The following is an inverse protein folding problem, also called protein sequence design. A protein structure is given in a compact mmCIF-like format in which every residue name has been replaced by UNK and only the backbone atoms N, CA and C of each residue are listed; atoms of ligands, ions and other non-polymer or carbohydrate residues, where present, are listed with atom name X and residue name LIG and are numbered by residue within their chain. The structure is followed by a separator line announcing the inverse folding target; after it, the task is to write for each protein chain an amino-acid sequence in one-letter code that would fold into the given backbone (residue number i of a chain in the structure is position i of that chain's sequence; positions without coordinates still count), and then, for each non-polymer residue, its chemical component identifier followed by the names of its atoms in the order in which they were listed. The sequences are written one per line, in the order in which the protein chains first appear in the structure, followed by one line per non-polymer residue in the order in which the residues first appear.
data_IF_929205216908
#
_entry.id   IF_929205216908
#
_cell.length_a   1.000
_cell.length_b   1.000
_cell.length_c   1.000
_cell.angle_alpha   90.00
_cell.angle_beta   90.00
_cell.angle_gamma   90.00
#
_symmetry.space_group_name_H-M   'P 1'
#
loop_
_entity.id
_entity.type
_entity.pdbx_description
1 polymer ?
#
# COMPACT_ATOMS: atom_id res chain seq x y z
N UNK A 1 14.52 0.81 17.43
CA UNK A 1 15.18 1.11 16.34
C UNK A 1 14.33 1.99 16.09
N UNK A 2 13.80 1.80 14.74
CA UNK A 2 13.28 2.98 13.85
C UNK A 2 12.21 3.54 14.71
N UNK A 3 11.22 2.49 15.00
CA UNK A 3 10.03 2.87 15.65
C UNK A 3 10.10 3.97 16.86
N UNK A 4 11.03 3.46 17.70
CA UNK A 4 11.44 4.24 19.06
C UNK A 4 12.36 5.96 18.76
N UNK A 5 12.87 5.81 17.29
CA UNK A 5 13.36 7.20 17.05
C UNK A 5 11.89 7.86 16.48
N UNK A 6 10.95 7.67 15.98
CA UNK A 6 9.94 7.95 15.41
C UNK A 6 9.08 8.62 16.76
N UNK A 7 9.03 8.05 17.96
CA UNK A 7 8.40 8.12 18.91
C UNK A 7 8.88 9.06 19.26
N UNK A 8 10.18 9.06 19.54
CA UNK A 8 11.51 10.18 20.37
C UNK A 8 11.40 11.11 19.41
N UNK A 9 10.98 11.47 18.23
CA UNK A 9 10.74 12.88 17.39
C UNK A 9 9.29 13.20 17.11
N UNK A 10 8.00 12.36 18.18
CA UNK A 10 6.78 12.91 18.19
C UNK A 10 5.99 12.20 16.72
N UNK A 11 6.43 11.56 15.80
CA UNK A 11 6.16 11.22 15.26
C UNK A 11 5.44 9.51 15.07
N UNK A 12 4.09 8.99 14.55
CA UNK A 12 3.71 8.13 14.64
C UNK A 12 4.58 7.04 13.57
N UNK A 13 4.78 6.21 14.06
CA UNK A 13 5.73 4.98 13.36
C UNK A 13 5.29 3.84 13.57
N UNK A 14 4.87 2.93 12.31
CA UNK A 14 4.49 1.84 12.28
C UNK A 14 5.82 0.77 11.47
N UNK A 15 6.07 -0.08 11.95
CA UNK A 15 6.83 -1.20 11.24
C UNK A 15 5.86 -2.45 10.65
N UNK A 16 5.92 -2.67 9.39
CA UNK A 16 5.74 -3.78 8.91
C UNK A 16 6.39 -4.85 8.82
N UNK A 17 6.51 -5.84 9.02
CA UNK A 17 7.48 -7.13 8.59
C UNK A 17 7.20 -7.25 7.33
N UNK A 18 7.19 -7.10 6.09
CA UNK A 18 6.85 -7.95 4.49
C UNK A 18 7.59 -9.07 4.78
N UNK A 19 7.69 -10.09 3.66
CA UNK A 19 7.95 -11.07 3.49
C UNK A 19 8.69 -10.87 1.71
N UNK A 20 9.91 -10.75 1.98
CA UNK A 20 10.70 -10.06 0.54
C UNK A 20 12.02 -10.89 0.13
N UNK A 21 11.26 -12.39 0.59
CA UNK A 21 11.84 -13.31 -0.17
C UNK A 21 12.41 -13.82 -1.55
N UNK A 22 11.62 -12.69 -2.27
CA UNK A 22 11.13 -13.06 -4.00
C UNK A 22 10.83 -11.54 -3.91
N UNK A 23 11.05 -11.37 -5.41
CA UNK A 23 10.72 -10.26 -6.49
C UNK A 23 8.94 -10.06 -5.63
N UNK A 24 8.51 -8.93 -5.46
CA UNK A 24 7.23 -9.13 -5.55
C UNK A 24 6.83 -8.48 -7.31
N UNK A 25 5.54 -9.24 -7.83
CA UNK A 25 5.17 -8.97 -9.21
C UNK A 25 5.89 -9.70 -10.27
N UNK A 26 5.59 -9.73 -11.49
CA UNK A 26 6.60 -10.17 -12.58
C UNK A 26 7.97 -9.36 -13.10
N UNK A 27 7.56 -8.11 -12.75
CA UNK A 27 8.34 -7.29 -13.19
C UNK A 27 9.73 -7.07 -12.68
N UNK A 28 10.71 -7.13 -13.98
CA UNK A 28 12.08 -6.52 -13.09
C UNK A 28 12.25 -5.94 -14.16
N UNK A 29 12.35 -4.08 -13.71
CA UNK A 29 12.66 -2.96 -14.86
C UNK A 29 12.03 -1.96 -14.50
N UNK A 30 12.78 -0.62 -14.57
CA UNK A 30 11.49 0.70 -14.89
C UNK A 30 10.24 0.84 -15.26
N UNK A 31 10.37 0.35 -16.38
CA UNK A 31 9.25 0.43 -17.30
C UNK A 31 8.00 -0.76 -17.39
N UNK A 32 8.56 -1.73 -16.99
CA UNK A 32 7.69 -2.81 -16.55
C UNK A 32 7.41 -2.80 -15.44
N UNK A 33 7.81 -2.35 -14.46
CA UNK A 33 7.38 -1.92 -13.06
C UNK A 33 6.05 -0.56 -13.53
N UNK A 34 6.66 0.09 -14.10
CA UNK A 34 5.44 1.26 -14.14
C UNK A 34 4.12 0.57 -15.09
N UNK A 35 3.98 -0.27 -15.82
CA UNK A 35 3.19 -1.15 -16.64
C UNK A 35 2.40 -1.72 -15.48
N UNK A 36 3.09 -2.54 -14.64
CA UNK A 36 2.31 -3.35 -13.63
C UNK A 36 1.48 -1.97 -12.32
N UNK A 37 2.03 -1.27 -11.87
CA UNK A 37 1.55 -0.40 -11.19
C UNK A 37 0.16 0.15 -11.58
N UNK A 38 0.25 0.64 -13.08
CA UNK A 38 -0.77 0.60 -14.19
C UNK A 38 -1.97 -0.36 -14.02
N UNK A 39 -1.19 -1.39 -14.13
CA UNK A 39 -2.35 -2.03 -14.45
C UNK A 39 -3.08 -2.79 -12.95
N UNK A 40 -2.56 -2.70 -12.01
CA UNK A 40 -2.84 -2.57 -10.19
C UNK A 40 -3.61 -1.31 -10.26
N UNK A 41 -3.74 -0.32 -10.71
CA UNK A 41 -4.26 1.10 -10.30
C UNK A 41 -5.54 0.95 -11.16
N UNK A 42 -6.05 -0.06 -12.33
CA UNK A 42 -6.68 -0.42 -13.09
C UNK A 42 -7.59 -1.51 -12.54
N UNK A 43 -7.27 -2.24 -11.49
CA UNK A 43 -7.82 -3.58 -11.20
C UNK A 43 -7.71 -4.84 -11.97
N UNK A 44 -6.24 -5.09 -12.74
CA UNK A 44 -5.83 -6.06 -13.50
C UNK A 44 -4.38 -6.28 -12.86
N UNK A 45 -4.01 -5.59 -11.90
CA UNK A 45 -2.61 -6.63 -11.10
C UNK A 45 -2.26 -7.03 -10.77
N UNK A 46 -1.58 -7.60 -10.46
CA UNK A 46 -1.01 -9.07 -9.71
C UNK A 46 -1.23 -9.24 -8.46
N UNK A 47 -2.11 -9.98 -8.29
CA UNK A 47 -2.26 -10.33 -6.56
C UNK A 47 -2.02 -10.06 -5.07
N UNK A 48 -0.37 -10.52 -5.54
CA UNK A 48 0.68 -10.63 -4.55
C UNK A 48 1.18 -8.90 -4.29
N UNK A 49 1.35 -8.17 -5.17
CA UNK A 49 1.36 -6.92 -5.40
C UNK A 49 0.52 -5.99 -4.99
N UNK A 50 -1.14 -6.22 -5.18
CA UNK A 50 -2.38 -5.61 -4.85
C UNK A 50 -2.47 -5.77 -3.58
N UNK A 51 -2.11 -7.03 -2.63
CA UNK A 51 -2.21 -7.02 -1.55
C UNK A 51 -1.26 -6.66 -0.67
N UNK A 52 -0.08 -6.62 -0.81
CA UNK A 52 0.62 -5.46 -0.13
C UNK A 52 0.59 -4.27 -0.16
N UNK A 53 0.06 -3.31 -1.07
CA UNK A 53 -0.09 -2.47 -1.43
C UNK A 53 -1.55 -1.90 -0.93
N UNK A 54 -2.23 -2.71 -0.89
CA UNK A 54 -3.93 -2.57 0.57
C UNK A 54 -3.30 -2.66 1.08
N UNK A 55 -2.28 -3.91 2.27
CA UNK A 55 -1.88 -3.91 3.48
C UNK A 55 -1.06 -2.12 4.27
N UNK A 56 -0.45 -2.06 2.92
CA UNK A 56 0.34 -0.70 3.29
C UNK A 56 -0.32 0.58 3.53
N UNK A 57 -1.35 0.74 2.17
CA UNK A 57 -2.14 1.90 2.68
C UNK A 57 -3.31 1.48 3.84
N UNK A 58 -3.72 0.55 4.28
CA UNK A 58 -4.74 1.09 5.59
C UNK A 58 -4.01 1.43 6.72
N UNK A 59 -2.37 0.80 6.66
CA UNK A 59 -1.79 1.27 7.57
C UNK A 59 -1.41 2.76 7.35
N UNK A 60 -1.19 3.17 6.76
CA UNK A 60 -1.45 4.59 6.36
C UNK A 60 -2.46 5.30 6.96
N UNK A 61 -3.58 4.95 6.56
CA UNK A 61 -5.11 5.31 6.95
C UNK A 61 -4.62 5.70 8.67
N UNK A 62 -4.62 4.16 9.16
CA UNK A 62 -4.67 3.78 10.65
C UNK A 62 -3.97 4.73 11.30
N UNK A 63 -2.07 5.01 10.76
CA UNK A 63 -1.35 6.39 11.18
C UNK A 63 -1.76 7.63 10.95
N UNK A 64 -2.17 7.52 9.81
CA UNK A 64 -3.01 9.02 10.34
C UNK A 64 -4.44 9.43 10.88
N UNK A 65 -4.53 8.41 12.12
CA UNK A 65 -5.84 8.71 12.91
C UNK A 65 -7.19 8.55 11.97
N UNK A 66 -7.58 8.54 11.11
CA UNK A 66 -8.72 8.80 9.97
C UNK A 66 -9.74 7.69 10.80
N UNK A 67 -9.23 5.96 10.67
CA UNK A 67 -10.07 5.15 10.85
C UNK A 67 -9.43 4.40 11.90
N UNK A 68 -10.11 3.47 11.88
CA UNK A 68 -9.44 2.33 12.49
C UNK A 68 -9.14 1.48 11.44
N UNK A 69 -8.73 -0.14 11.74
CA UNK A 69 -8.02 -1.18 10.39
C UNK A 69 -9.03 -1.70 9.77
N UNK A 70 -9.70 -2.16 10.09
CA UNK A 70 -10.98 -2.89 9.03
C UNK A 70 -11.04 -2.25 8.51
N UNK A 71 -12.18 -0.43 9.03
CA UNK A 71 -12.33 0.29 8.31
C UNK A 71 -11.53 0.62 7.02
N UNK A 72 -10.36 0.89 7.40
CA UNK A 72 -9.01 1.47 6.71
C UNK A 72 -9.08 0.42 5.30
N UNK A 73 -8.81 -1.08 5.88
CA UNK A 73 -9.13 -2.21 4.76
C UNK A 73 -10.24 -1.96 3.89
N UNK A 74 -11.50 -1.91 4.34
CA UNK A 74 -12.60 -1.40 3.21
C UNK A 74 -12.93 -0.34 2.35
N UNK A 75 -11.93 0.90 3.05
CA UNK A 75 -12.05 2.02 2.32
C UNK A 75 -11.29 1.85 1.15
N UNK A 76 -9.57 1.31 1.39
CA UNK A 76 -8.71 0.92 0.03
C UNK A 76 -8.87 0.43 -0.62
N UNK A 77 -9.70 -1.18 -0.15
CA UNK A 77 -10.58 -1.89 -1.19
C UNK A 77 -11.62 -1.19 -2.19
N UNK A 78 -12.62 -0.26 -1.76
CA UNK A 78 -13.58 0.18 -2.45
C UNK A 78 -12.63 1.66 -3.13
N UNK A 79 -11.47 2.16 -2.67
CA UNK A 79 -11.05 3.27 -3.60
C UNK A 79 -10.61 2.50 -4.75
N UNK A 80 -9.76 1.13 -4.66
CA UNK A 80 -9.22 0.51 -5.75
C UNK A 80 -10.35 0.16 -6.72
N UNK A 81 -11.46 -0.91 -6.44
CA UNK A 81 -12.32 -1.02 -7.49
C UNK A 81 -13.15 -0.34 -7.71
N UNK A 82 -13.78 1.47 -7.57
CA UNK A 82 -14.80 2.83 -7.57
C UNK A 82 -13.36 2.93 -9.20
N UNK A 83 -12.23 2.91 -9.08
CA UNK A 83 -10.93 2.98 -9.79
C UNK A 83 -10.68 4.54 -9.41
N UNK A 84 -10.90 5.31 -8.32
CA UNK A 84 -10.89 6.44 -7.81
C UNK A 84 -9.32 6.71 -7.53
N UNK A 85 -8.59 5.57 -7.20
CA UNK A 85 -7.01 5.72 -7.41
C UNK A 85 -6.44 5.94 -8.50
N UNK A 86 -6.93 5.46 -9.68
CA UNK A 86 -6.04 6.28 -10.80
C UNK A 86 -6.60 7.66 -11.31
N UNK A 87 -7.61 8.30 -10.54
CA UNK A 87 -7.90 9.45 -10.86
C UNK A 87 -6.85 10.76 -10.40
N UNK A 88 -5.64 10.48 -11.04
CA UNK A 88 -4.31 11.99 -10.48
C UNK A 88 -4.78 12.76 -11.34
N UNK A 89 -5.64 13.86 -11.13
CA UNK A 89 -5.61 15.24 -11.31
C UNK A 89 -4.33 16.29 -10.84
#
# INVERSE_FOLDING_TARGET
AMVDIGKENGRSVKAILTDMDRPLGHAIGNALEIREVIDTLKGHGLKDLTHECIIMAAHMLVLSHICDYETALSRVQEALDSGEIGRAH
#
